data_IF_916276336080
#
_entry.id   IF_916276336080
#
_cell.length_a   1.000
_cell.length_b   1.000
_cell.length_c   1.000
_cell.angle_alpha   90.00
_cell.angle_beta   90.00
_cell.angle_gamma   90.00
#
_symmetry.space_group_name_H-M   'P 1'
#
loop_
_entity.id
_entity.type
_entity.pdbx_description
1 polymer ?
#
# COMPACT_ATOMS: atom_id res chain seq x y z
N UNK A 1 18.72 -1.94 -17.68
CA UNK A 1 17.68 -2.36 -17.03
C UNK A 1 16.96 -1.57 -16.46
N UNK A 2 15.48 -2.04 -16.18
CA UNK A 2 14.57 -1.31 -15.92
C UNK A 2 14.26 -2.35 -14.47
N UNK A 3 13.26 -1.77 -13.96
CA UNK A 3 12.82 -2.90 -13.00
C UNK A 3 11.09 -2.26 -13.17
N UNK A 4 10.47 -3.10 -12.94
CA UNK A 4 8.65 -3.09 -13.51
C UNK A 4 8.35 -2.83 -11.77
N UNK A 5 7.50 -2.11 -11.58
CA UNK A 5 6.39 -2.31 -10.56
C UNK A 5 5.26 -2.32 -11.13
N UNK A 6 4.53 -3.67 -10.51
CA UNK A 6 3.31 -4.06 -11.02
C UNK A 6 2.32 -3.99 -9.44
N UNK A 7 1.47 -3.69 -10.22
CA UNK A 7 -0.05 -3.68 -9.16
C UNK A 7 -0.38 -4.82 -8.93
N UNK A 8 -0.58 -5.64 -8.01
CA UNK A 8 -1.20 -7.28 -7.63
C UNK A 8 -2.34 -7.14 -7.25
N UNK A 9 -2.58 -5.23 -5.80
CA UNK A 9 -4.08 -5.91 -5.97
C UNK A 9 -4.03 -4.27 -5.50
N UNK A 10 -5.44 -3.74 -5.45
CA UNK A 10 -5.82 -2.67 -4.79
C UNK A 10 -7.48 -3.19 -3.90
N UNK A 11 -7.43 -1.94 -3.21
CA UNK A 11 -8.25 -2.53 -2.20
C UNK A 11 -8.56 -1.03 -1.29
N UNK A 12 -10.27 -1.09 -1.38
CA UNK A 12 -10.58 -0.03 -0.97
C UNK A 12 -11.06 -0.14 0.88
N UNK A 13 -10.15 1.05 1.67
CA UNK A 13 -10.50 0.55 3.11
C UNK A 13 -11.04 1.75 3.85
N UNK A 14 -11.30 1.66 4.99
CA UNK A 14 -11.48 2.95 5.56
C UNK A 14 -10.63 3.23 6.23
N UNK A 15 -10.57 5.13 6.40
CA UNK A 15 -8.96 5.41 6.90
C UNK A 15 -9.15 5.59 8.19
N UNK A 16 -8.34 5.13 9.10
CA UNK A 16 -7.43 5.40 10.48
C UNK A 16 -6.19 5.78 10.47
N UNK A 17 -5.89 6.75 11.03
CA UNK A 17 -4.44 6.72 11.30
C UNK A 17 -3.56 5.54 11.73
N UNK A 18 -3.88 4.62 12.45
CA UNK A 18 -3.24 3.37 12.19
C UNK A 18 -3.06 2.72 11.04
N UNK A 19 -3.45 3.02 10.52
CA UNK A 19 -3.37 1.96 8.72
C UNK A 19 -1.74 2.53 8.47
N UNK A 20 -1.48 3.38 8.49
CA UNK A 20 0.20 3.65 8.25
C UNK A 20 1.24 2.49 8.85
N UNK A 21 0.72 2.90 10.01
CA UNK A 21 1.27 1.95 11.04
C UNK A 21 1.67 0.11 10.62
N UNK A 22 0.51 -0.44 9.91
CA UNK A 22 0.01 -1.52 9.71
C UNK A 22 1.06 -1.27 7.85
N UNK A 23 0.80 -0.60 7.39
CA UNK A 23 1.63 -0.76 6.00
C UNK A 23 2.79 -0.10 6.25
N UNK A 24 3.86 0.72 7.04
CA UNK A 24 5.37 0.68 7.54
C UNK A 24 5.49 -0.94 8.34
N UNK A 25 4.51 -1.58 8.60
CA UNK A 25 5.20 -2.42 8.59
C UNK A 25 5.64 -3.86 8.40
N UNK A 26 4.26 -4.02 6.81
CA UNK A 26 4.31 -4.86 5.58
C UNK A 26 5.43 -4.44 5.18
N UNK A 27 5.70 -3.05 4.78
CA UNK A 27 6.71 -2.96 4.23
C UNK A 27 8.76 -2.97 4.82
N UNK A 28 8.35 -3.05 5.80
CA UNK A 28 9.58 -3.46 6.42
C UNK A 28 9.32 -5.11 6.94
N UNK A 29 8.41 -5.44 7.02
CA UNK A 29 8.88 -7.40 7.11
C UNK A 29 8.62 -7.78 5.43
N UNK A 30 8.05 -7.13 4.77
CA UNK A 30 8.07 -8.09 3.78
C UNK A 30 8.60 -7.73 2.63
N UNK A 31 10.02 -6.62 2.70
CA UNK A 31 10.53 -5.96 1.76
C UNK A 31 11.65 -6.73 0.83
N UNK A 32 12.18 -7.86 1.59
CA UNK A 32 13.31 -9.32 0.60
C UNK A 32 12.31 -9.88 -0.07
N UNK A 33 11.07 -9.65 -0.15
CA UNK A 33 10.24 -10.72 -0.65
C UNK A 33 9.68 -9.86 -2.33
N UNK A 34 10.31 -8.60 -2.28
CA UNK A 34 9.90 -8.02 -3.52
C UNK A 34 8.89 -7.58 -4.02
N UNK A 35 8.06 -7.10 -2.57
CA UNK A 35 6.49 -6.46 -2.31
C UNK A 35 6.80 -5.33 -1.56
N UNK A 36 5.98 -4.72 -2.08
CA UNK A 36 5.78 -2.69 -1.60
C UNK A 36 4.15 -2.45 -1.56
N UNK A 37 3.90 -1.92 -0.31
CA UNK A 37 2.97 -1.92 0.02
C UNK A 37 2.40 -0.27 0.10
N UNK A 38 1.62 0.45 -0.11
CA UNK A 38 1.26 1.98 -0.32
C UNK A 38 -0.55 2.46 0.17
N UNK A 39 -0.27 3.47 0.48
CA UNK A 39 -1.59 3.55 1.04
C UNK A 39 -1.89 4.90 0.87
N UNK A 40 -3.16 5.80 0.08
CA UNK A 40 -3.22 6.88 -0.24
C UNK A 40 -4.61 7.03 0.06
N UNK A 41 -4.63 7.90 0.21
CA UNK A 41 -5.85 8.88 0.78
C UNK A 41 -7.07 8.97 -0.64
N UNK A 42 -8.24 8.32 -0.66
CA UNK A 42 -9.01 8.60 -1.73
C UNK A 42 -9.66 10.19 -1.72
N UNK A 43 -9.38 10.54 -2.76
CA UNK A 43 -9.66 12.04 -3.33
C UNK A 43 -11.10 12.55 -2.86
N UNK A 44 -11.98 11.88 -3.11
CA UNK A 44 -13.87 11.71 -3.39
C UNK A 44 -13.83 11.79 -1.79
N UNK A 45 -13.39 10.79 -0.77
CA UNK A 45 -14.38 10.41 0.53
C UNK A 45 -12.68 10.52 1.10
N UNK A 46 -12.58 11.74 1.88
CA UNK A 46 -11.68 11.87 3.19
C UNK A 46 -11.90 10.69 3.67
N UNK A 47 -12.51 9.76 4.07
CA UNK A 47 -12.78 8.84 5.31
C UNK A 47 -12.35 7.22 4.47
N UNK A 48 -12.06 7.58 3.17
CA UNK A 48 -11.53 6.14 3.08
C UNK A 48 -10.26 6.16 2.14
N UNK A 49 -9.41 5.31 2.01
CA UNK A 49 -8.43 4.99 1.60
C UNK A 49 -7.92 4.15 0.94
N UNK A 50 -6.88 3.73 -0.40
CA UNK A 50 -6.79 2.88 -1.12
C UNK A 50 -5.54 2.63 -0.79
N UNK A 51 -5.51 1.16 -0.40
CA UNK A 51 -4.41 0.31 0.01
C UNK A 51 -4.05 -0.55 -1.05
N UNK A 52 -2.07 -0.68 -1.61
CA UNK A 52 -2.11 -1.49 -2.78
C UNK A 52 -0.96 -1.50 -2.56
N UNK A 53 -0.88 -3.10 -3.10
CA UNK A 53 0.31 -4.01 -3.23
C UNK A 53 1.23 -3.92 -4.46
N UNK A 54 2.22 -4.12 -4.16
CA UNK A 54 3.56 -3.71 -5.62
C UNK A 54 4.03 -4.78 -5.61
N UNK A 55 4.33 -5.47 -7.02
CA UNK A 55 5.85 -6.48 -6.78
C UNK A 55 6.86 -5.48 -7.63
N UNK A 56 7.78 -5.58 -6.73
CA UNK A 56 8.87 -5.01 -7.42
C UNK A 56 9.88 -5.29 -7.74
#
# INVERSE_FOLDING_TARGET
>A
MESKIEVLSTVNVQYQSDLYKVVDALNRTLKNNNLMFGLALDKEDPEKAIFTIYKT
#
